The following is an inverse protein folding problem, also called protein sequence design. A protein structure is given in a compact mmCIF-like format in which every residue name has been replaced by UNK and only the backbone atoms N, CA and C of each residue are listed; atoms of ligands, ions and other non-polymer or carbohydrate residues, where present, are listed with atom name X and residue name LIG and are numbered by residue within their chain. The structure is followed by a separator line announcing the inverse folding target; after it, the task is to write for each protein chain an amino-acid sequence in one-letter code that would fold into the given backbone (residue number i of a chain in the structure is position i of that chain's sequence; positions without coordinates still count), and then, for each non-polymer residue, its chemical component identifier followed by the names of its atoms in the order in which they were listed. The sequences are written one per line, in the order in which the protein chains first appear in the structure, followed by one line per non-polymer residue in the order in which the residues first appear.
data_IF_460979244700
#
_entry.id   IF_460979244700
#
_cell.length_a   1.000
_cell.length_b   1.000
_cell.length_c   1.000
_cell.angle_alpha   90.00
_cell.angle_beta   90.00
_cell.angle_gamma   90.00
#
_symmetry.space_group_name_H-M   'P 1'
#
loop_
_entity.id
_entity.type
_entity.pdbx_description
1 polymer ?
2 non-polymer ?
3 non-polymer ?
4 non-polymer ?
#
# COMPACT_ATOMS: atom_id res chain seq x y z
N UNK A 9 -3.85 16.50 22.53
CA UNK A 9 -3.28 15.44 21.69
C UNK A 9 -2.53 14.40 22.53
N UNK A 10 -3.17 13.27 22.78
CA UNK A 10 -2.55 12.18 23.54
C UNK A 10 -1.43 11.53 22.72
N UNK A 11 -0.21 11.55 23.25
CA UNK A 11 0.94 11.04 22.53
C UNK A 11 1.18 9.55 22.77
N UNK A 12 0.53 9.00 23.80
CA UNK A 12 0.70 7.58 24.12
C UNK A 12 0.01 6.63 23.13
N UNK A 13 -1.25 6.92 22.75
CA UNK A 13 -1.86 6.01 21.75
C UNK A 13 -1.16 6.09 20.38
N UNK A 14 -0.53 7.23 20.08
CA UNK A 14 0.17 7.41 18.82
C UNK A 14 1.43 6.54 18.74
N UNK A 15 2.26 6.62 19.78
CA UNK A 15 3.50 5.83 19.83
C UNK A 15 3.21 4.34 19.81
N UNK A 16 2.08 3.94 20.36
CA UNK A 16 1.69 2.54 20.42
C UNK A 16 1.23 2.02 19.06
N UNK A 17 0.53 2.87 18.31
CA UNK A 17 0.05 2.50 17.00
C UNK A 17 1.19 2.29 16.03
N UNK A 18 2.20 3.15 16.12
CA UNK A 18 3.39 3.05 15.29
C UNK A 18 4.23 1.84 15.69
N UNK A 19 4.13 1.46 16.96
CA UNK A 19 4.87 0.30 17.47
C UNK A 19 4.30 -0.99 16.89
N UNK A 20 2.99 -1.19 17.03
CA UNK A 20 2.34 -2.38 16.52
C UNK A 20 2.55 -2.47 15.01
N UNK A 21 2.41 -1.34 14.34
CA UNK A 21 2.57 -1.24 12.89
C UNK A 21 3.97 -1.67 12.47
N UNK A 22 4.94 -1.47 13.35
CA UNK A 22 6.31 -1.90 13.11
C UNK A 22 6.49 -3.36 13.52
N UNK A 23 5.92 -3.71 14.66
CA UNK A 23 5.96 -5.08 15.15
C UNK A 23 5.28 -6.02 14.17
N UNK A 24 4.21 -5.56 13.55
CA UNK A 24 3.54 -6.34 12.52
C UNK A 24 4.51 -6.61 11.40
N UNK A 25 5.21 -5.57 10.95
CA UNK A 25 6.21 -5.68 9.91
C UNK A 25 7.26 -6.72 10.26
N UNK A 26 7.70 -6.70 11.51
CA UNK A 26 8.69 -7.66 11.98
C UNK A 26 8.10 -9.06 12.02
N UNK A 27 6.83 -9.14 12.40
CA UNK A 27 6.15 -10.43 12.52
C UNK A 27 6.02 -11.11 11.16
N UNK A 28 5.72 -10.32 10.14
CA UNK A 28 5.57 -10.84 8.78
C UNK A 28 6.88 -11.42 8.26
N UNK A 29 8.00 -10.87 8.71
CA UNK A 29 9.31 -11.36 8.32
C UNK A 29 9.66 -12.64 9.07
N UNK A 30 9.21 -12.74 10.33
CA UNK A 30 9.51 -13.89 11.16
C UNK A 30 8.84 -15.15 10.63
N UNK A 31 7.61 -15.00 10.14
CA UNK A 31 6.86 -16.12 9.58
C UNK A 31 7.50 -16.59 8.27
N UNK A 32 8.13 -15.67 7.55
CA UNK A 32 8.82 -15.92 6.27
C UNK A 32 7.85 -16.32 5.16
N UNK A 33 6.92 -17.24 5.45
CA UNK A 33 5.91 -17.65 4.49
C UNK A 33 4.95 -16.50 4.20
N UNK A 34 4.47 -16.40 2.95
CA UNK A 34 3.59 -15.31 2.52
C UNK A 34 2.27 -15.28 3.30
N UNK A 35 1.47 -14.24 3.10
CA UNK A 35 0.18 -14.12 3.78
C UNK A 35 -0.84 -15.09 3.17
N UNK A 36 -0.49 -15.65 2.02
CA UNK A 36 -1.26 -16.73 1.40
C UNK A 36 -2.68 -16.42 0.97
N UNK A 37 -2.84 -15.47 0.05
CA UNK A 37 -4.16 -15.18 -0.51
C UNK A 37 -4.08 -15.01 -2.03
N UNK A 38 -2.89 -15.20 -2.57
CA UNK A 38 -2.66 -15.09 -4.01
C UNK A 38 -2.06 -16.34 -4.61
N UNK A 39 -0.75 -16.34 -4.85
CA UNK A 39 -0.09 -17.48 -5.49
C UNK A 39 0.02 -18.66 -4.53
N UNK A 40 0.91 -18.55 -3.55
CA UNK A 40 1.14 -19.64 -2.59
C UNK A 40 0.00 -19.79 -1.57
N UNK A 41 -1.22 -19.98 -2.04
CA UNK A 41 -2.37 -20.14 -1.14
C UNK A 41 -3.02 -21.52 -1.27
N UNK A 42 -2.68 -22.21 -2.35
CA UNK A 42 -3.26 -23.52 -2.62
C UNK A 42 -2.60 -24.59 -1.75
N UNK A 48 -15.66 -23.47 0.07
CA UNK A 48 -16.76 -22.65 0.54
C UNK A 48 -16.30 -21.61 1.56
N UNK A 49 -15.03 -21.70 1.95
CA UNK A 49 -14.46 -20.77 2.94
C UNK A 49 -13.90 -19.50 2.30
N UNK A 50 -14.36 -19.20 1.09
CA UNK A 50 -13.87 -18.05 0.34
C UNK A 50 -15.01 -17.22 -0.25
N UNK A 51 -14.70 -15.98 -0.63
CA UNK A 51 -15.68 -15.11 -1.26
C UNK A 51 -15.00 -14.28 -2.36
N UNK A 52 -15.78 -13.77 -3.33
CA UNK A 52 -15.25 -12.99 -4.46
C UNK A 52 -14.23 -11.93 -4.05
N UNK A 53 -13.11 -11.86 -4.77
CA UNK A 53 -12.00 -11.00 -4.39
C UNK A 53 -12.35 -9.51 -4.53
N UNK A 54 -13.26 -9.20 -5.44
CA UNK A 54 -13.70 -7.81 -5.63
C UNK A 54 -14.39 -7.30 -4.37
N UNK A 55 -15.22 -8.14 -3.76
CA UNK A 55 -15.90 -7.80 -2.52
C UNK A 55 -14.94 -7.83 -1.34
N UNK A 56 -13.96 -8.72 -1.42
CA UNK A 56 -12.99 -8.91 -0.35
C UNK A 56 -12.11 -7.69 -0.15
N UNK A 57 -11.47 -7.25 -1.23
CA UNK A 57 -10.59 -6.09 -1.16
C UNK A 57 -11.38 -4.81 -0.98
N UNK A 58 -12.64 -4.82 -1.40
CA UNK A 58 -13.52 -3.67 -1.17
C UNK A 58 -13.71 -3.47 0.33
N UNK A 59 -14.13 -4.54 1.02
CA UNK A 59 -14.37 -4.49 2.46
C UNK A 59 -13.10 -4.25 3.27
N UNK A 60 -12.00 -4.85 2.83
CA UNK A 60 -10.74 -4.73 3.56
C UNK A 60 -10.17 -3.33 3.53
N UNK A 61 -10.13 -2.72 2.35
CA UNK A 61 -9.46 -1.43 2.18
C UNK A 61 -10.38 -0.25 2.44
N UNK A 62 -11.68 -0.50 2.53
CA UNK A 62 -12.66 0.57 2.74
C UNK A 62 -12.42 1.42 3.99
N UNK A 63 -12.04 0.79 5.14
CA UNK A 63 -11.81 1.63 6.33
C UNK A 63 -10.71 2.68 6.16
N UNK A 64 -9.66 2.36 5.40
CA UNK A 64 -8.56 3.31 5.20
C UNK A 64 -8.97 4.47 4.30
N UNK A 65 -10.18 4.40 3.76
CA UNK A 65 -10.72 5.53 3.03
C UNK A 65 -11.78 6.27 3.86
N UNK A 66 -12.76 5.53 4.37
CA UNK A 66 -13.90 6.14 5.04
C UNK A 66 -13.50 6.92 6.30
N UNK A 67 -12.60 6.33 7.09
CA UNK A 67 -12.18 6.96 8.33
C UNK A 67 -11.44 8.29 8.07
N UNK A 68 -10.43 8.31 7.17
CA UNK A 68 -9.87 9.64 6.89
C UNK A 68 -10.84 10.57 6.17
N UNK A 69 -11.77 10.00 5.41
CA UNK A 69 -12.77 10.80 4.71
C UNK A 69 -13.72 11.46 5.72
N UNK A 70 -14.01 10.74 6.80
CA UNK A 70 -14.88 11.28 7.84
C UNK A 70 -14.16 12.33 8.66
N UNK A 71 -12.89 12.09 8.93
CA UNK A 71 -12.07 13.03 9.68
C UNK A 71 -11.92 14.34 8.90
N UNK A 72 -11.71 14.24 7.59
CA UNK A 72 -11.62 15.40 6.73
C UNK A 72 -12.91 16.19 6.67
N UNK A 73 -14.04 15.49 6.74
CA UNK A 73 -15.35 16.10 6.57
C UNK A 73 -15.73 17.06 7.70
N UNK A 74 -14.94 17.06 8.77
CA UNK A 74 -15.20 17.95 9.90
C UNK A 74 -14.26 19.17 9.89
N UNK A 75 -13.40 19.23 8.88
CA UNK A 75 -12.44 20.32 8.73
C UNK A 75 -12.91 21.33 7.69
N UNK A 76 -12.49 22.61 7.83
CA UNK A 76 -12.87 23.66 6.87
C UNK A 76 -12.38 23.36 5.46
N UNK A 77 -13.11 23.83 4.46
CA UNK A 77 -12.75 23.60 3.07
C UNK A 77 -11.91 24.76 2.54
N UNK A 78 -10.60 24.65 2.67
CA UNK A 78 -9.68 25.64 2.12
C UNK A 78 -8.29 25.02 1.86
N UNK A 79 -7.87 25.02 0.61
CA UNK A 79 -6.55 24.52 0.25
C UNK A 79 -5.47 25.47 0.78
N UNK A 80 -5.87 26.69 1.11
CA UNK A 80 -4.99 27.67 1.73
C UNK A 80 -4.92 27.44 3.24
N UNK A 81 -4.80 26.18 3.64
CA UNK A 81 -4.76 25.82 5.04
C UNK A 81 -3.61 24.90 5.39
N UNK A 82 -3.70 24.23 6.55
CA UNK A 82 -2.63 23.39 7.11
C UNK A 82 -2.14 22.29 6.16
N UNK A 83 -0.83 22.04 6.16
CA UNK A 83 -0.22 21.00 5.31
C UNK A 83 -0.65 19.60 5.71
N UNK A 84 -0.93 19.40 7.00
CA UNK A 84 -1.29 18.09 7.51
C UNK A 84 -2.62 17.60 6.99
N UNK A 85 -3.50 18.54 6.66
CA UNK A 85 -4.82 18.22 6.13
C UNK A 85 -4.74 17.79 4.68
N UNK A 86 -4.04 18.59 3.87
CA UNK A 86 -3.86 18.29 2.45
C UNK A 86 -3.18 16.95 2.27
N UNK A 87 -2.23 16.64 3.15
CA UNK A 87 -1.54 15.36 3.10
C UNK A 87 -2.49 14.22 3.46
N UNK A 88 -3.40 14.48 4.39
CA UNK A 88 -4.40 13.47 4.76
C UNK A 88 -5.36 13.24 3.60
N UNK A 89 -5.56 14.28 2.80
CA UNK A 89 -6.37 14.18 1.60
C UNK A 89 -5.74 13.26 0.58
N UNK A 90 -4.42 13.31 0.46
CA UNK A 90 -3.69 12.43 -0.44
C UNK A 90 -3.78 10.98 0.02
N UNK A 91 -3.78 10.79 1.33
CA UNK A 91 -3.98 9.47 1.91
C UNK A 91 -5.37 8.96 1.52
N UNK A 92 -6.33 9.87 1.55
CA UNK A 92 -7.70 9.57 1.19
C UNK A 92 -7.84 9.31 -0.31
N UNK A 93 -7.09 10.05 -1.11
CA UNK A 93 -7.10 9.89 -2.56
C UNK A 93 -6.56 8.52 -2.98
N UNK A 94 -5.47 8.09 -2.36
CA UNK A 94 -4.91 6.77 -2.63
C UNK A 94 -5.93 5.66 -2.37
N UNK A 95 -6.51 5.65 -1.19
CA UNK A 95 -7.39 4.57 -0.78
C UNK A 95 -8.78 4.68 -1.42
N UNK A 96 -9.03 5.80 -2.08
CA UNK A 96 -10.24 5.91 -2.89
C UNK A 96 -10.07 5.07 -4.14
N UNK A 97 -8.91 5.18 -4.77
CA UNK A 97 -8.56 4.34 -5.91
C UNK A 97 -8.49 2.87 -5.50
N UNK A 98 -7.82 2.59 -4.39
CA UNK A 98 -7.61 1.22 -3.92
C UNK A 98 -8.93 0.49 -3.67
N UNK A 99 -9.94 1.23 -3.22
CA UNK A 99 -11.21 0.64 -2.85
C UNK A 99 -12.21 0.60 -4.00
N UNK A 100 -12.48 1.76 -4.57
CA UNK A 100 -13.55 1.90 -5.56
C UNK A 100 -13.08 1.64 -6.99
N UNK A 101 -11.77 1.72 -7.22
CA UNK A 101 -11.27 1.48 -8.56
C UNK A 101 -10.54 0.15 -8.67
N UNK A 102 -9.47 -0.01 -7.90
CA UNK A 102 -8.69 -1.25 -7.96
C UNK A 102 -9.51 -2.46 -7.54
N UNK A 103 -10.12 -2.38 -6.37
CA UNK A 103 -10.77 -3.54 -5.77
C UNK A 103 -12.02 -3.96 -6.54
N UNK A 104 -12.77 -2.99 -7.05
CA UNK A 104 -14.02 -3.30 -7.75
C UNK A 104 -13.77 -3.78 -9.19
N UNK A 105 -12.53 -3.65 -9.65
CA UNK A 105 -12.15 -4.10 -10.99
C UNK A 105 -11.17 -5.26 -10.90
N UNK A 106 -10.91 -5.67 -9.66
CA UNK A 106 -9.97 -6.73 -9.36
C UNK A 106 -10.31 -8.03 -10.07
N UNK A 107 -9.30 -8.72 -10.57
CA UNK A 107 -9.51 -9.97 -11.30
C UNK A 107 -8.80 -11.12 -10.59
N UNK A 108 -8.85 -11.12 -9.26
CA UNK A 108 -8.17 -12.13 -8.48
C UNK A 108 -9.02 -13.34 -8.14
N UNK A 109 -8.37 -14.42 -7.73
CA UNK A 109 -9.07 -15.62 -7.28
C UNK A 109 -9.83 -15.35 -5.99
N UNK A 110 -10.84 -16.19 -5.67
CA UNK A 110 -11.59 -16.12 -4.41
C UNK A 110 -10.71 -15.97 -3.17
N UNK A 111 -11.11 -15.06 -2.29
CA UNK A 111 -10.31 -14.66 -1.14
C UNK A 111 -10.81 -15.30 0.16
N UNK A 112 -9.87 -15.72 1.03
CA UNK A 112 -10.21 -16.34 2.32
C UNK A 112 -10.97 -15.39 3.25
N UNK A 113 -12.18 -15.79 3.66
CA UNK A 113 -13.03 -14.95 4.50
C UNK A 113 -12.37 -14.59 5.82
N UNK A 114 -11.67 -15.56 6.41
CA UNK A 114 -10.95 -15.38 7.67
C UNK A 114 -10.05 -14.13 7.66
N UNK A 115 -9.34 -13.92 6.57
CA UNK A 115 -8.36 -12.83 6.50
C UNK A 115 -8.98 -11.44 6.35
N UNK A 116 -10.26 -11.39 5.97
CA UNK A 116 -10.91 -10.11 5.73
C UNK A 116 -11.00 -9.28 7.01
N UNK A 117 -11.47 -9.92 8.08
CA UNK A 117 -11.62 -9.23 9.36
C UNK A 117 -10.29 -8.70 9.89
N UNK A 118 -9.21 -9.45 9.67
CA UNK A 118 -7.89 -8.99 10.08
C UNK A 118 -7.39 -7.88 9.16
N UNK A 119 -7.63 -8.04 7.86
CA UNK A 119 -7.30 -7.02 6.89
C UNK A 119 -8.08 -5.76 7.15
N UNK A 120 -9.36 -5.90 7.51
CA UNK A 120 -10.19 -4.76 7.83
C UNK A 120 -9.73 -4.10 9.13
N UNK A 121 -9.36 -4.93 10.10
CA UNK A 121 -8.84 -4.43 11.38
C UNK A 121 -7.59 -3.60 11.16
N UNK A 122 -6.74 -4.04 10.24
CA UNK A 122 -5.51 -3.32 9.94
C UNK A 122 -5.84 -1.94 9.37
N UNK A 123 -6.64 -1.93 8.30
CA UNK A 123 -6.99 -0.68 7.62
C UNK A 123 -7.83 0.26 8.47
N UNK A 124 -8.46 -0.27 9.52
CA UNK A 124 -9.19 0.58 10.44
C UNK A 124 -8.21 1.31 11.36
N UNK A 125 -7.43 0.55 12.12
CA UNK A 125 -6.44 1.11 13.01
C UNK A 125 -5.46 2.03 12.31
N UNK A 126 -5.04 1.64 11.11
CA UNK A 126 -4.10 2.43 10.33
C UNK A 126 -4.72 3.74 9.87
N UNK A 127 -5.97 3.66 9.40
CA UNK A 127 -6.72 4.83 9.01
C UNK A 127 -6.94 5.77 10.18
N UNK A 128 -7.20 5.21 11.36
CA UNK A 128 -7.37 6.01 12.55
C UNK A 128 -6.07 6.69 12.93
N UNK A 129 -4.99 5.92 12.96
CA UNK A 129 -3.67 6.42 13.31
C UNK A 129 -3.23 7.59 12.41
N UNK A 130 -3.19 7.35 11.11
CA UNK A 130 -2.72 8.35 10.15
C UNK A 130 -3.60 9.61 10.16
N UNK A 131 -4.91 9.40 10.30
CA UNK A 131 -5.85 10.50 10.26
C UNK A 131 -5.84 11.33 11.53
N UNK A 132 -5.72 10.65 12.67
CA UNK A 132 -5.70 11.34 13.95
C UNK A 132 -4.41 12.13 14.14
N UNK A 133 -3.30 11.55 13.71
CA UNK A 133 -2.00 12.18 13.90
C UNK A 133 -1.89 13.47 13.09
N UNK A 134 -2.16 13.36 11.80
CA UNK A 134 -1.99 14.49 10.90
C UNK A 134 -2.82 15.71 11.28
N UNK A 135 -4.00 15.48 11.85
CA UNK A 135 -4.89 16.58 12.20
C UNK A 135 -4.61 17.15 13.59
N UNK A 136 -4.46 16.25 14.57
CA UNK A 136 -4.40 16.66 15.96
C UNK A 136 -2.97 16.78 16.52
N UNK A 137 -2.02 16.12 15.87
CA UNK A 137 -0.66 16.04 16.41
C UNK A 137 0.37 16.75 15.53
N UNK A 138 0.32 16.49 14.23
CA UNK A 138 1.32 17.00 13.29
C UNK A 138 1.43 18.52 13.32
N UNK A 139 2.66 19.02 13.33
CA UNK A 139 2.93 20.45 13.36
C UNK A 139 4.03 20.81 12.37
N UNK A 140 3.68 21.66 11.40
CA UNK A 140 4.59 22.00 10.31
C UNK A 140 5.02 23.46 10.36
N UNK A 141 6.24 23.75 9.88
CA UNK A 141 6.73 25.12 9.71
C UNK A 141 5.92 25.88 8.65
N UNK A 142 6.22 27.15 8.47
CA UNK A 142 5.44 28.01 7.59
C UNK A 142 5.81 27.86 6.12
N UNK A 143 7.07 27.55 5.84
CA UNK A 143 7.53 27.38 4.47
C UNK A 143 7.68 25.92 4.08
N UNK A 144 6.66 25.13 4.40
CA UNK A 144 6.72 23.69 4.17
C UNK A 144 6.54 23.33 2.69
N UNK A 145 5.68 24.06 1.99
CA UNK A 145 5.37 23.74 0.59
C UNK A 145 6.56 24.00 -0.35
N UNK A 146 7.57 24.72 0.16
CA UNK A 146 8.77 24.97 -0.61
C UNK A 146 9.95 24.16 -0.08
N UNK A 147 9.72 23.49 1.05
CA UNK A 147 10.75 22.66 1.67
C UNK A 147 11.05 21.42 0.83
N UNK A 148 12.30 20.99 0.86
CA UNK A 148 12.76 19.87 0.03
C UNK A 148 12.07 18.56 0.43
N UNK A 149 11.70 18.46 1.70
CA UNK A 149 11.03 17.26 2.20
C UNK A 149 9.65 17.10 1.57
N UNK A 150 8.98 18.21 1.31
CA UNK A 150 7.65 18.19 0.72
C UNK A 150 7.73 18.06 -0.80
N UNK A 151 8.53 18.93 -1.41
CA UNK A 151 8.64 19.02 -2.86
C UNK A 151 9.16 17.72 -3.46
N UNK A 152 10.01 17.02 -2.70
CA UNK A 152 10.51 15.71 -3.12
C UNK A 152 9.57 14.61 -2.64
N UNK A 153 9.11 14.73 -1.40
CA UNK A 153 8.19 13.77 -0.83
C UNK A 153 6.90 13.66 -1.61
N UNK A 154 6.36 14.79 -2.05
CA UNK A 154 5.14 14.79 -2.84
C UNK A 154 5.45 14.20 -4.22
N UNK A 155 6.62 14.56 -4.74
CA UNK A 155 7.10 14.01 -5.99
C UNK A 155 7.19 12.48 -5.94
N UNK A 156 7.81 11.95 -4.89
CA UNK A 156 7.96 10.50 -4.73
C UNK A 156 6.61 9.81 -4.58
N UNK A 157 5.67 10.52 -3.96
CA UNK A 157 4.33 9.96 -3.73
C UNK A 157 3.61 9.72 -5.05
N UNK A 158 3.51 10.75 -5.89
CA UNK A 158 2.83 10.61 -7.17
C UNK A 158 3.61 9.70 -8.11
N UNK A 159 4.92 9.66 -7.94
CA UNK A 159 5.77 8.75 -8.71
C UNK A 159 5.42 7.31 -8.41
N UNK A 160 5.48 6.97 -7.13
CA UNK A 160 5.17 5.62 -6.68
C UNK A 160 3.75 5.21 -6.96
N UNK A 161 2.82 6.15 -6.85
CA UNK A 161 1.42 5.85 -7.12
C UNK A 161 1.20 5.59 -8.61
N UNK A 162 1.91 6.34 -9.44
CA UNK A 162 1.85 6.13 -10.87
C UNK A 162 2.32 4.73 -11.20
N UNK A 163 3.43 4.34 -10.58
CA UNK A 163 4.01 3.02 -10.80
C UNK A 163 3.12 1.92 -10.28
N UNK A 164 2.64 2.08 -9.05
CA UNK A 164 1.76 1.10 -8.42
C UNK A 164 0.48 0.83 -9.22
N UNK A 165 -0.13 1.89 -9.74
CA UNK A 165 -1.38 1.76 -10.49
C UNK A 165 -1.13 1.24 -11.90
N UNK A 166 -0.05 1.69 -12.52
CA UNK A 166 0.33 1.25 -13.86
C UNK A 166 0.62 -0.24 -13.89
N UNK A 167 1.18 -0.76 -12.81
CA UNK A 167 1.53 -2.16 -12.71
C UNK A 167 0.33 -3.03 -12.34
N UNK A 168 -0.54 -2.51 -11.49
CA UNK A 168 -1.75 -3.25 -11.10
C UNK A 168 -2.68 -3.43 -12.30
N UNK A 169 -2.62 -2.48 -13.22
CA UNK A 169 -3.41 -2.55 -14.45
C UNK A 169 -2.82 -3.56 -15.43
N UNK A 170 -1.49 -3.57 -15.51
CA UNK A 170 -0.80 -4.53 -16.36
C UNK A 170 -1.12 -5.95 -15.89
N UNK A 171 -1.06 -6.15 -14.58
CA UNK A 171 -1.44 -7.43 -13.98
C UNK A 171 -2.90 -7.77 -14.23
N UNK A 172 -3.77 -6.76 -14.19
CA UNK A 172 -5.20 -6.97 -14.41
C UNK A 172 -5.50 -7.46 -15.82
N UNK A 173 -4.72 -6.97 -16.79
CA UNK A 173 -4.97 -7.31 -18.19
C UNK A 173 -4.34 -8.65 -18.54
N UNK A 174 -3.77 -9.32 -17.54
CA UNK A 174 -3.21 -10.65 -17.73
C UNK A 174 -4.29 -11.73 -17.61
N UNK A 175 -5.45 -11.34 -17.08
CA UNK A 175 -6.57 -12.25 -16.92
C UNK A 175 -7.86 -11.73 -17.55
N UNK A 176 -8.71 -12.66 -18.00
CA UNK A 176 -10.12 -12.36 -18.20
C UNK A 176 -10.78 -12.56 -16.84
N UNK A 177 -11.89 -11.84 -16.57
CA UNK A 177 -12.56 -12.08 -15.28
C UNK A 177 -12.98 -13.55 -15.14
N UNK A 178 -12.78 -14.11 -13.95
CA UNK A 178 -13.15 -15.49 -13.68
C UNK A 178 -12.01 -16.47 -13.89
N UNK A 179 -10.98 -16.05 -14.62
CA UNK A 179 -9.83 -16.89 -14.92
C UNK A 179 -8.99 -17.20 -13.69
N UNK A 180 -8.44 -18.40 -13.65
CA UNK A 180 -7.49 -18.80 -12.63
C UNK A 180 -6.17 -19.15 -13.32
N UNK A 181 -5.28 -18.17 -13.40
CA UNK A 181 -4.07 -18.32 -14.18
C UNK A 181 -3.00 -17.32 -13.79
N UNK A 182 -1.75 -17.68 -14.04
CA UNK A 182 -0.63 -16.77 -13.81
C UNK A 182 0.25 -16.71 -15.05
N UNK A 183 0.21 -15.56 -15.72
CA UNK A 183 1.05 -15.31 -16.88
C UNK A 183 2.25 -14.46 -16.48
N UNK A 184 3.31 -14.51 -17.28
CA UNK A 184 4.50 -13.72 -17.03
C UNK A 184 4.23 -12.23 -17.29
N UNK A 185 4.31 -11.42 -16.23
CA UNK A 185 4.03 -9.98 -16.36
C UNK A 185 5.07 -9.27 -17.22
N UNK A 186 4.62 -8.78 -18.37
CA UNK A 186 5.48 -8.04 -19.27
C UNK A 186 5.01 -6.61 -19.38
N UNK A 187 5.93 -5.70 -19.66
CA UNK A 187 5.59 -4.29 -19.77
C UNK A 187 6.39 -3.42 -18.83
N UNK A 188 6.09 -2.14 -18.84
CA UNK A 188 6.84 -1.13 -18.11
C UNK A 188 7.23 -1.46 -16.69
N UNK A 189 8.53 -1.39 -16.42
CA UNK A 189 9.11 -1.58 -15.10
C UNK A 189 9.01 -3.03 -14.58
N UNK A 190 8.15 -3.84 -15.18
CA UNK A 190 8.12 -5.27 -14.88
C UNK A 190 9.30 -5.95 -15.54
N UNK A 191 9.87 -5.31 -16.56
CA UNK A 191 11.03 -5.84 -17.26
C UNK A 191 12.26 -5.83 -16.37
N UNK A 192 12.20 -5.06 -15.29
CA UNK A 192 13.32 -4.95 -14.35
C UNK A 192 13.03 -5.70 -13.06
N UNK A 193 11.83 -5.54 -12.52
CA UNK A 193 11.48 -6.20 -11.26
C UNK A 193 10.17 -6.99 -11.34
N UNK A 194 10.14 -8.10 -10.61
CA UNK A 194 8.99 -9.00 -10.57
C UNK A 194 7.79 -8.35 -9.88
N UNK A 195 8.05 -7.60 -8.81
CA UNK A 195 6.98 -6.93 -8.08
C UNK A 195 6.97 -5.44 -8.34
N UNK A 196 6.62 -5.06 -9.55
CA UNK A 196 6.63 -3.66 -9.96
C UNK A 196 5.61 -2.82 -9.20
N UNK A 197 4.41 -3.36 -9.03
CA UNK A 197 3.36 -2.68 -8.28
C UNK A 197 3.75 -2.46 -6.82
N UNK A 198 4.51 -3.40 -6.27
CA UNK A 198 5.00 -3.28 -4.90
C UNK A 198 6.06 -2.22 -4.80
N UNK A 199 6.95 -2.17 -5.78
CA UNK A 199 7.98 -1.14 -5.84
C UNK A 199 7.35 0.24 -5.81
N UNK A 200 6.30 0.43 -6.61
CA UNK A 200 5.60 1.69 -6.66
C UNK A 200 4.99 2.07 -5.32
N UNK A 201 4.24 1.15 -4.72
CA UNK A 201 3.60 1.40 -3.44
C UNK A 201 4.62 1.73 -2.35
N UNK A 202 5.76 1.06 -2.37
CA UNK A 202 6.82 1.30 -1.40
C UNK A 202 7.39 2.70 -1.57
N UNK A 203 7.67 3.06 -2.81
CA UNK A 203 8.09 4.41 -3.15
C UNK A 203 7.04 5.42 -2.69
N UNK A 204 5.77 5.05 -2.86
CA UNK A 204 4.64 5.92 -2.54
C UNK A 204 4.59 6.30 -1.06
N UNK A 205 4.81 5.33 -0.18
CA UNK A 205 4.69 5.59 1.26
C UNK A 205 5.97 6.17 1.87
N UNK A 206 7.11 5.92 1.24
CA UNK A 206 8.36 6.52 1.69
C UNK A 206 8.30 8.02 1.45
N UNK A 207 7.84 8.41 0.27
CA UNK A 207 7.64 9.81 -0.04
C UNK A 207 6.59 10.42 0.86
N UNK A 208 5.57 9.64 1.18
CA UNK A 208 4.50 10.08 2.06
C UNK A 208 5.03 10.37 3.46
N UNK A 209 5.93 9.51 3.93
CA UNK A 209 6.58 9.71 5.22
C UNK A 209 7.46 10.95 5.16
N UNK A 210 8.05 11.18 4.00
CA UNK A 210 8.96 12.30 3.79
C UNK A 210 8.20 13.61 3.73
N UNK A 211 7.01 13.57 3.13
CA UNK A 211 6.18 14.76 2.97
C UNK A 211 5.47 15.13 4.28
N UNK A 212 5.21 14.14 5.12
CA UNK A 212 4.57 14.39 6.41
C UNK A 212 5.59 14.59 7.51
N UNK A 213 6.78 14.02 7.31
CA UNK A 213 7.85 14.06 8.31
C UNK A 213 7.31 13.57 9.65
N UNK A 214 6.49 12.52 9.60
CA UNK A 214 5.81 12.04 10.79
C UNK A 214 6.22 10.61 11.14
N UNK A 215 6.25 10.33 12.44
CA UNK A 215 6.57 9.00 12.95
C UNK A 215 5.59 7.91 12.47
N UNK A 216 4.27 8.14 12.59
CA UNK A 216 3.37 7.04 12.19
C UNK A 216 3.41 6.73 10.70
N UNK A 217 3.73 7.72 9.87
CA UNK A 217 3.84 7.50 8.44
C UNK A 217 5.10 6.70 8.11
N UNK A 218 6.18 6.98 8.83
CA UNK A 218 7.43 6.26 8.66
C UNK A 218 7.25 4.80 9.04
N UNK A 219 6.41 4.58 10.04
CA UNK A 219 6.12 3.24 10.52
C UNK A 219 5.36 2.43 9.47
N UNK A 220 4.30 3.02 8.93
CA UNK A 220 3.49 2.37 7.91
C UNK A 220 4.33 2.10 6.67
N UNK A 221 5.23 3.02 6.36
CA UNK A 221 6.15 2.85 5.25
C UNK A 221 7.08 1.68 5.51
N UNK A 222 7.52 1.55 6.76
CA UNK A 222 8.38 0.46 7.15
C UNK A 222 7.65 -0.88 7.08
N UNK A 223 6.39 -0.88 7.48
CA UNK A 223 5.56 -2.07 7.39
C UNK A 223 5.42 -2.50 5.94
N UNK A 224 5.00 -1.55 5.11
CA UNK A 224 4.79 -1.78 3.69
C UNK A 224 6.06 -2.33 3.03
N UNK A 225 7.21 -1.80 3.45
CA UNK A 225 8.50 -2.28 2.97
C UNK A 225 8.72 -3.74 3.37
N UNK A 226 8.50 -4.05 4.64
CA UNK A 226 8.61 -5.41 5.13
C UNK A 226 7.63 -6.36 4.43
N UNK A 227 6.36 -5.99 4.43
CA UNK A 227 5.31 -6.87 3.91
C UNK A 227 5.41 -7.07 2.40
N UNK A 228 5.34 -5.97 1.65
CA UNK A 228 5.37 -6.03 0.19
C UNK A 228 6.74 -6.47 -0.33
N UNK A 229 7.79 -6.18 0.43
CA UNK A 229 9.13 -6.61 0.08
C UNK A 229 9.29 -8.13 0.17
N UNK A 230 8.60 -8.72 1.12
CA UNK A 230 8.57 -10.17 1.26
C UNK A 230 7.66 -10.78 0.21
N UNK A 231 6.52 -10.11 0.00
CA UNK A 231 5.55 -10.53 -1.00
C UNK A 231 6.18 -10.52 -2.40
N UNK A 232 7.02 -9.52 -2.66
CA UNK A 232 7.72 -9.40 -3.95
C UNK A 232 8.72 -10.52 -4.15
N UNK A 233 9.42 -10.87 -3.08
CA UNK A 233 10.43 -11.91 -3.14
C UNK A 233 9.80 -13.27 -3.45
N UNK A 234 8.66 -13.55 -2.83
CA UNK A 234 7.98 -14.81 -3.04
C UNK A 234 7.41 -14.91 -4.45
N UNK A 235 6.92 -13.78 -4.94
CA UNK A 235 6.46 -13.68 -6.32
C UNK A 235 7.62 -13.95 -7.28
N UNK A 236 8.78 -13.42 -6.95
CA UNK A 236 9.98 -13.62 -7.74
C UNK A 236 10.37 -15.11 -7.73
N UNK A 237 10.32 -15.71 -6.54
CA UNK A 237 10.56 -17.14 -6.38
C UNK A 237 9.61 -17.94 -7.25
N UNK A 238 8.33 -17.57 -7.19
CA UNK A 238 7.27 -18.29 -7.90
C UNK A 238 7.54 -18.32 -9.41
N UNK A 239 7.88 -17.16 -9.97
CA UNK A 239 8.15 -17.05 -11.40
C UNK A 239 9.35 -17.90 -11.84
N UNK A 240 10.42 -17.83 -11.07
CA UNK A 240 11.63 -18.60 -11.34
C UNK A 240 11.39 -20.10 -11.17
N UNK A 241 10.41 -20.43 -10.33
CA UNK A 241 10.07 -21.82 -10.05
C UNK A 241 9.15 -22.40 -11.11
N UNK A 242 8.27 -21.56 -11.66
CA UNK A 242 7.17 -22.04 -12.51
C UNK A 242 7.36 -21.74 -14.00
N UNK A 243 8.31 -20.86 -14.33
CA UNK A 243 8.56 -20.50 -15.72
C UNK A 243 10.02 -20.68 -16.09
N UNK A 244 10.28 -21.63 -16.99
CA UNK A 244 11.64 -21.96 -17.40
C UNK A 244 12.26 -20.86 -18.25
N UNK A 245 11.41 -20.07 -18.90
CA UNK A 245 11.89 -19.00 -19.77
C UNK A 245 11.61 -17.62 -19.18
N UNK A 246 11.52 -17.54 -17.85
CA UNK A 246 11.31 -16.26 -17.18
C UNK A 246 12.60 -15.44 -17.21
N UNK A 247 12.51 -14.16 -17.58
CA UNK A 247 13.66 -13.27 -17.72
C UNK A 247 14.53 -13.21 -16.46
N UNK A 248 15.76 -13.67 -16.59
CA UNK A 248 16.64 -13.86 -15.45
C UNK A 248 17.47 -12.61 -15.14
N UNK A 249 17.23 -11.55 -15.91
CA UNK A 249 17.83 -10.26 -15.61
C UNK A 249 16.97 -9.53 -14.59
N UNK A 250 15.74 -9.97 -14.45
CA UNK A 250 14.80 -9.34 -13.53
C UNK A 250 15.23 -9.58 -12.08
N UNK A 251 14.88 -8.64 -11.22
CA UNK A 251 15.07 -8.81 -9.79
C UNK A 251 13.71 -8.86 -9.10
N UNK A 252 13.70 -9.02 -7.79
CA UNK A 252 12.45 -9.19 -7.07
C UNK A 252 11.74 -7.85 -6.81
N UNK A 253 12.49 -6.83 -6.41
CA UNK A 253 11.86 -5.60 -5.94
C UNK A 253 12.62 -4.33 -6.32
N UNK A 254 13.87 -4.24 -5.88
CA UNK A 254 14.71 -3.10 -6.19
C UNK A 254 15.57 -3.41 -7.41
N UNK A 255 15.41 -2.61 -8.48
CA UNK A 255 16.16 -2.80 -9.73
C UNK A 255 17.66 -2.96 -9.52
N UNK A 256 18.21 -4.01 -10.14
CA UNK A 256 19.65 -4.28 -10.17
C UNK A 256 20.25 -4.58 -8.80
N UNK A 257 19.40 -4.76 -7.79
CA UNK A 257 19.88 -5.00 -6.43
C UNK A 257 19.24 -6.23 -5.79
N UNK A 258 17.94 -6.16 -5.49
CA UNK A 258 17.24 -7.28 -4.88
C UNK A 258 15.97 -7.64 -5.65
#
# INVERSE_FOLDING_TARGET
GGGTMQVQCQQSPVLAGSATLVALGALALYVAKPSGYGKHTESLKPAATRLPARAAWFLQELPSFAVPAGILARQPLSLFGPPGTVLLGLFCVHYFHRTFVYSLLNRGRPYPAILILRGTAFCTGNGVLQGYYLIYCAEYPDGWYTDIRFSLGVFLFILGMGINIHSDYILRQLRKPGEISYRIPQGGLFTYVSGANFLGEIIEWIGYALATWSLPALAFAFFSLCFLGLRAFHHHRFYLKMFEDYPKSRKALIPFIF
#
